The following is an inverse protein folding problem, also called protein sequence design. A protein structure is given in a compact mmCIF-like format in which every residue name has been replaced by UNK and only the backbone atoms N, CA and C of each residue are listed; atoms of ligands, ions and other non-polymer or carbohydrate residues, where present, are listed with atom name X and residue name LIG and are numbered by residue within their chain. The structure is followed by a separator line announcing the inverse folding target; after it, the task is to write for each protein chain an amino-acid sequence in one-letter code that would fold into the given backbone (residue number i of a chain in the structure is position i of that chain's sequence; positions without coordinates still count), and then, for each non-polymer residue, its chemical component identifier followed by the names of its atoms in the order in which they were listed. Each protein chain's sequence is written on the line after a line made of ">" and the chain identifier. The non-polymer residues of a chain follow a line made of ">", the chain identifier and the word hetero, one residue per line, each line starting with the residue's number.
data_IF_914777844376
#
_entry.id   IF_914777844376
#
_cell.length_a   1.000
_cell.length_b   1.000
_cell.length_c   1.000
_cell.angle_alpha   90.00
_cell.angle_beta   90.00
_cell.angle_gamma   90.00
#
_symmetry.space_group_name_H-M   'P 1'
#
loop_
_entity.id
_entity.type
_entity.pdbx_description
1 polymer ?
#
# COMPACT_ATOMS: atom_id res chain seq x y z
N UNK A 1 11.86 14.43 40.27
CA UNK A 1 11.02 13.29 40.71
C UNK A 1 10.51 12.64 39.23
N UNK A 2 10.58 11.90 38.54
CA UNK A 2 10.12 10.98 37.11
C UNK A 2 8.96 11.41 36.57
N UNK A 3 9.94 12.38 35.66
CA UNK A 3 8.99 12.43 34.00
C UNK A 3 8.24 11.10 33.89
N UNK A 4 7.54 10.96 33.47
CA UNK A 4 6.46 9.85 33.12
C UNK A 4 6.65 9.73 31.21
N UNK A 5 7.39 9.06 30.39
CA UNK A 5 7.73 9.02 29.04
C UNK A 5 6.44 7.98 28.40
N UNK A 6 5.30 8.74 27.88
CA UNK A 6 3.94 8.19 27.47
C UNK A 6 4.21 8.04 25.81
N UNK A 7 5.13 6.67 25.41
CA UNK A 7 5.34 6.67 24.38
C UNK A 7 4.20 6.04 23.42
N UNK A 8 3.22 6.59 22.66
CA UNK A 8 2.34 6.23 21.77
C UNK A 8 2.87 4.90 21.28
N UNK A 9 2.44 3.54 20.94
CA UNK A 9 2.36 2.71 20.31
C UNK A 9 2.19 2.84 18.92
N UNK A 10 3.11 2.90 18.36
CA UNK A 10 3.58 3.20 17.03
C UNK A 10 3.02 1.70 16.18
N UNK A 11 2.14 1.59 15.26
CA UNK A 11 2.01 0.20 14.74
C UNK A 11 3.53 0.16 13.83
N UNK A 12 4.24 -0.91 14.32
CA UNK A 12 5.48 -1.66 14.13
C UNK A 12 5.36 -2.76 12.92
N UNK A 13 5.33 -2.29 11.69
CA UNK A 13 4.75 -3.35 10.87
C UNK A 13 5.83 -3.98 10.60
N UNK A 14 6.31 -5.02 11.31
CA UNK A 14 7.30 -5.91 10.84
C UNK A 14 6.67 -6.74 9.30
N UNK A 15 7.87 -6.60 8.18
CA UNK A 15 7.58 -7.23 7.34
C UNK A 15 8.12 -8.53 7.54
N UNK A 16 6.98 -9.40 7.42
CA UNK A 16 6.96 -11.25 7.06
C UNK A 16 7.48 -11.61 6.19
N UNK A 17 8.62 -12.09 5.85
CA UNK A 17 9.12 -12.66 4.61
C UNK A 17 8.34 -13.82 4.07
N UNK A 18 7.19 -14.12 3.43
CA UNK A 18 7.49 -15.28 3.21
C UNK A 18 7.94 -15.92 2.40
N UNK A 19 8.00 -17.34 1.78
CA UNK A 19 8.84 -17.84 1.13
C UNK A 19 7.45 -18.40 -0.15
N UNK A 20 8.06 -18.45 -1.92
CA UNK A 20 7.34 -18.50 -2.53
C UNK A 20 6.57 -20.05 -2.54
N UNK A 21 5.76 -20.13 -2.81
CA UNK A 21 4.77 -21.71 -3.09
C UNK A 21 5.28 -22.05 -4.01
N UNK A 22 5.53 -23.42 -4.28
CA UNK A 22 6.23 -24.17 -4.93
C UNK A 22 5.52 -25.13 -6.34
N UNK A 23 5.71 -24.64 -7.39
CA UNK A 23 4.93 -25.04 -8.21
C UNK A 23 4.77 -26.71 -8.66
N UNK A 24 3.29 -27.72 -8.80
CA UNK A 24 3.25 -29.02 -9.07
C UNK A 24 3.88 -28.82 -10.34
N UNK A 25 4.43 -30.54 -10.56
CA UNK A 25 4.82 -30.73 -11.70
C UNK A 25 3.91 -31.46 -12.41
N UNK A 26 4.45 -32.00 -13.77
CA UNK A 26 3.71 -32.44 -15.18
C UNK A 26 3.19 -34.17 -14.90
N UNK A 27 2.02 -34.30 -15.33
CA UNK A 27 1.66 -35.06 -16.66
C UNK A 27 0.66 -36.75 -15.87
N UNK A 28 -0.16 -36.87 -16.72
CA UNK A 28 -0.18 -37.98 -17.10
C UNK A 28 -1.62 -38.12 -18.07
N UNK A 29 -1.54 -38.66 -19.59
CA UNK A 29 -2.43 -38.53 -20.14
C UNK A 29 -3.56 -39.54 -20.09
N UNK A 30 -5.06 -39.54 -20.86
CA UNK A 30 -5.27 -40.51 -21.91
C UNK A 30 -6.95 -39.56 -22.50
N UNK A 31 -7.23 -39.96 -23.69
CA UNK A 31 -7.87 -40.20 -24.92
C UNK A 31 -9.31 -38.65 -24.92
N UNK A 32 -9.13 -38.00 -25.89
CA UNK A 32 -10.11 -37.14 -26.41
C UNK A 32 -10.87 -37.70 -27.59
N UNK A 33 -11.82 -37.28 -27.46
CA UNK A 33 -12.75 -37.63 -29.10
C UNK A 33 -12.92 -36.13 -29.57
N UNK A 34 -13.13 -36.77 -31.32
CA UNK A 34 -12.84 -35.60 -31.73
C UNK A 34 -13.85 -34.74 -32.02
N UNK A 35 -14.13 -33.68 -32.53
CA UNK A 35 -15.17 -32.69 -32.47
C UNK A 35 -14.96 -31.36 -33.83
N UNK A 36 -15.38 -31.09 -34.42
CA UNK A 36 -15.08 -30.54 -35.87
C UNK A 36 -15.07 -28.68 -35.87
N UNK A 37 -14.12 -28.45 -36.46
CA UNK A 37 -13.94 -26.77 -36.60
C UNK A 37 -15.20 -26.37 -38.04
N UNK A 38 -15.42 -25.08 -37.99
CA UNK A 38 -14.90 -23.76 -38.47
C UNK A 38 -15.56 -23.02 -37.65
N UNK A 39 -15.34 -21.24 -38.13
CA UNK A 39 -14.49 -20.50 -39.11
C UNK A 39 -13.91 -19.22 -38.35
N UNK A 40 -12.84 -18.91 -38.68
CA UNK A 40 -11.92 -17.82 -38.32
C UNK A 40 -12.45 -16.82 -38.90
N UNK A 41 -12.88 -15.45 -38.32
CA UNK A 41 -12.89 -14.23 -38.89
C UNK A 41 -11.43 -13.79 -39.39
N UNK A 42 -11.40 -13.27 -40.87
CA UNK A 42 -9.84 -12.58 -41.04
C UNK A 42 -9.32 -11.85 -39.87
N UNK A 43 -7.92 -12.31 -39.74
CA UNK A 43 -6.84 -11.03 -39.16
C UNK A 43 -6.61 -9.91 -40.45
N UNK A 44 -6.92 -8.87 -40.00
CA UNK A 44 -6.39 -7.63 -40.84
C UNK A 44 -4.55 -8.01 -40.50
N UNK A 45 -3.93 -8.69 -41.41
CA UNK A 45 -2.89 -8.85 -41.46
C UNK A 45 -2.32 -7.88 -41.99
N UNK A 46 -2.57 -6.05 -41.41
CA UNK A 46 -1.43 -5.16 -42.18
C UNK A 46 0.37 -5.43 -41.90
N UNK A 47 0.51 -5.05 -43.08
CA UNK A 47 2.22 -5.64 -43.30
C UNK A 47 2.80 -4.50 -43.31
N UNK A 48 2.98 -3.76 -41.83
CA UNK A 48 3.91 -2.82 -41.45
C UNK A 48 5.06 -3.27 -42.37
N UNK A 49 5.15 -1.31 -43.48
CA UNK A 49 6.60 -1.61 -43.96
C UNK A 49 7.84 -1.52 -43.01
N UNK A 50 8.89 -2.85 -43.19
CA UNK A 50 10.04 -3.01 -42.89
C UNK A 50 11.24 -1.93 -43.32
N UNK A 51 10.93 -0.33 -43.37
CA UNK A 51 12.37 -0.04 -43.99
C UNK A 51 13.34 -0.05 -43.22
N UNK A 52 14.29 -0.36 -44.10
CA UNK A 52 15.46 -1.10 -42.80
C UNK A 52 16.31 0.14 -42.93
N UNK A 53 15.87 0.66 -41.60
CA UNK A 53 16.86 2.20 -41.42
C UNK A 53 18.54 1.47 -41.41
N UNK A 54 18.95 1.80 -42.54
CA UNK A 54 20.60 2.13 -42.21
C UNK A 54 20.81 3.23 -41.49
N UNK A 55 21.03 3.14 -40.38
CA UNK A 55 21.64 4.50 -39.19
C UNK A 55 23.36 4.63 -39.88
N UNK A 56 23.35 5.35 -40.87
CA UNK A 56 24.80 5.94 -41.18
C UNK A 56 25.86 6.26 -39.74
N UNK A 57 26.44 5.23 -39.60
CA UNK A 57 27.62 5.52 -38.23
C UNK A 57 28.09 6.54 -38.74
N UNK A 58 28.35 7.41 -37.70
CA UNK A 58 29.10 8.82 -37.67
C UNK A 58 30.22 8.69 -38.39
N UNK A 59 30.85 8.96 -39.35
CA UNK A 59 32.57 8.97 -39.73
C UNK A 59 33.48 9.52 -38.45
N UNK A 60 34.26 8.23 -37.62
CA UNK A 60 35.38 9.30 -37.14
C UNK A 60 36.11 10.21 -37.41
N UNK A 61 35.60 11.04 -36.85
CA UNK A 61 36.25 12.30 -36.70
C UNK A 61 37.76 12.32 -36.37
N UNK A 62 38.91 12.87 -36.48
CA UNK A 62 40.47 12.73 -36.13
C UNK A 62 40.20 13.08 -34.88
N UNK A 63 41.09 12.16 -33.83
CA UNK A 63 40.92 12.94 -32.35
C UNK A 63 41.63 14.24 -32.24
N UNK A 64 40.98 15.19 -32.03
CA UNK A 64 41.75 16.11 -31.42
C UNK A 64 42.45 16.19 -30.07
N UNK A 65 43.45 16.39 -29.52
CA UNK A 65 44.09 15.80 -28.19
C UNK A 65 43.07 16.30 -27.03
N UNK A 66 42.63 15.45 -26.35
CA UNK A 66 41.67 16.00 -25.12
C UNK A 66 43.04 16.11 -24.66
N UNK A 67 42.71 17.49 -23.92
CA UNK A 67 43.75 18.32 -22.79
C UNK A 67 43.18 17.44 -21.54
N UNK A 68 44.18 16.42 -20.91
CA UNK A 68 43.78 15.83 -20.26
C UNK A 68 44.00 17.30 -18.35
N UNK A 69 42.82 17.35 -18.22
CA UNK A 69 42.30 18.44 -17.03
C UNK A 69 42.60 17.37 -15.56
N UNK A 70 43.94 17.39 -15.44
CA UNK A 70 44.26 17.11 -14.28
C UNK A 70 43.62 18.20 -12.99
N UNK A 71 42.48 17.68 -12.51
CA UNK A 71 41.67 18.56 -11.46
C UNK A 71 42.65 18.97 -10.37
N UNK A 72 42.89 19.91 -9.89
CA UNK A 72 43.71 20.15 -8.56
C UNK A 72 42.78 20.10 -7.24
N UNK A 73 43.85 19.13 -5.80
CA UNK A 73 43.05 18.62 -4.90
C UNK A 73 41.88 19.88 -4.45
N UNK A 74 42.04 21.32 -4.94
CA UNK A 74 41.28 22.37 -4.35
C UNK A 74 40.38 22.06 -5.00
N UNK A 75 40.03 21.90 -6.40
CA UNK A 75 38.83 22.05 -6.75
C UNK A 75 37.85 20.23 -6.57
N UNK A 76 38.11 19.61 -5.89
CA UNK A 76 38.14 18.14 -5.98
C UNK A 76 37.20 18.07 -4.35
N UNK A 77 37.95 18.97 -3.61
CA UNK A 77 37.52 19.42 -2.17
C UNK A 77 36.34 20.31 -2.42
N UNK A 78 36.16 21.48 -3.28
CA UNK A 78 35.04 22.37 -3.26
C UNK A 78 33.54 21.34 -3.82
N UNK A 79 34.07 20.98 -4.71
CA UNK A 79 33.32 19.61 -5.61
C UNK A 79 32.22 19.06 -4.55
N UNK A 80 33.22 18.20 -3.44
CA UNK A 80 32.74 17.36 -2.54
C UNK A 80 31.69 18.19 -1.88
N UNK A 81 31.69 19.66 -1.29
CA UNK A 81 31.14 19.88 -0.40
C UNK A 81 29.98 20.91 -1.09
N UNK A 82 30.18 21.22 -2.56
CA UNK A 82 29.15 21.21 -2.94
C UNK A 82 28.00 20.48 -3.13
N UNK A 83 28.57 19.23 -3.47
CA UNK A 83 27.62 17.76 -3.77
C UNK A 83 26.83 17.56 -2.37
N UNK A 84 27.81 17.52 -1.05
CA UNK A 84 26.91 17.40 0.78
C UNK A 84 25.98 18.66 0.80
N UNK A 85 26.51 19.66 0.52
CA UNK A 85 25.33 20.44 0.28
C UNK A 85 24.15 20.73 -0.55
N UNK A 86 24.15 20.27 -1.69
CA UNK A 86 23.11 19.95 -2.44
C UNK A 86 21.80 18.49 -1.81
N UNK A 87 23.35 17.61 -1.25
CA UNK A 87 22.13 16.40 -0.93
C UNK A 87 21.92 16.73 0.14
N UNK A 88 22.16 17.35 1.00
CA UNK A 88 21.74 17.91 2.69
C UNK A 88 20.44 18.87 1.96
N UNK A 89 20.43 19.25 1.35
CA UNK A 89 19.20 20.51 0.72
C UNK A 89 18.19 19.57 0.35
N UNK A 90 18.26 18.40 -0.19
CA UNK A 90 17.16 17.42 -0.97
C UNK A 90 17.09 16.97 0.54
N UNK A 91 17.64 16.19 1.58
CA UNK A 91 17.18 15.74 2.34
C UNK A 91 16.22 16.53 3.46
N UNK A 92 16.60 18.01 3.52
CA UNK A 92 15.83 18.47 4.41
C UNK A 92 14.27 19.07 3.35
N UNK A 93 14.29 18.92 2.33
CA UNK A 93 13.06 18.97 1.25
C UNK A 93 12.24 17.84 1.30
N UNK A 94 13.02 16.99 1.50
CA UNK A 94 12.52 15.45 1.81
C UNK A 94 11.78 15.47 3.27
N UNK A 95 12.60 15.64 4.19
CA UNK A 95 12.25 15.75 6.00
C UNK A 95 10.64 17.13 5.68
N UNK A 96 10.93 17.92 5.29
CA UNK A 96 9.74 19.09 5.39
C UNK A 96 8.27 18.53 4.83
N UNK A 97 8.64 17.93 3.51
CA UNK A 97 7.46 17.42 3.06
C UNK A 97 7.08 16.36 3.84
N UNK A 98 7.47 15.15 4.46
CA UNK A 98 7.27 13.89 5.26
C UNK A 98 6.41 14.91 6.23
N UNK A 99 7.21 15.76 6.59
CA UNK A 99 6.55 16.54 8.22
C UNK A 99 5.39 17.14 7.70
N UNK A 100 4.86 17.52 6.49
CA UNK A 100 3.78 18.68 5.79
C UNK A 100 2.89 17.24 5.95
N UNK A 101 2.89 16.37 5.16
CA UNK A 101 2.24 14.83 4.95
C UNK A 101 1.29 14.71 6.41
N UNK A 102 2.33 14.38 7.41
CA UNK A 102 2.05 14.27 8.53
C UNK A 102 1.20 15.09 9.40
N UNK A 103 1.80 16.96 8.98
CA UNK A 103 0.71 17.27 9.36
C UNK A 103 -0.95 17.42 8.92
N UNK A 104 -0.93 17.45 7.44
CA UNK A 104 -2.03 17.06 7.43
C UNK A 104 -3.27 15.82 7.55
N UNK A 105 -2.36 15.19 7.98
CA UNK A 105 -3.25 13.65 8.60
C UNK A 105 -3.54 14.04 9.88
N UNK A 106 -2.95 15.09 10.38
CA UNK A 106 -3.28 15.66 12.12
C UNK A 106 -3.90 17.03 11.97
N UNK A 107 -3.94 17.77 10.67
CA UNK A 107 -4.94 19.05 10.56
C UNK A 107 -6.56 18.87 9.90
N UNK A 108 -6.75 17.35 9.51
CA UNK A 108 -8.28 17.70 9.51
C UNK A 108 -9.13 17.63 10.88
N UNK A 109 -9.79 19.04 10.62
CA UNK A 109 -10.58 19.48 11.86
C UNK A 109 -10.91 18.88 13.04
N UNK A 110 -10.88 18.37 14.25
CA UNK A 110 -11.83 17.92 15.43
C UNK A 110 -11.73 16.66 15.28
N UNK A 111 -11.04 15.73 15.00
CA UNK A 111 -10.32 14.39 15.67
C UNK A 111 -9.07 14.28 14.93
N UNK A 112 -7.85 13.56 15.64
CA UNK A 112 -6.34 12.91 15.57
C UNK A 112 -6.66 11.98 14.60
N UNK A 113 -7.78 11.15 14.30
CA UNK A 113 -7.64 10.13 14.05
C UNK A 113 -8.43 10.33 12.06
N UNK A 114 -9.40 10.85 12.44
CA UNK A 114 -9.98 11.50 10.89
C UNK A 114 -9.08 10.79 9.30
N UNK A 115 -8.66 11.19 8.82
CA UNK A 115 -7.77 11.29 7.52
C UNK A 115 -7.26 9.77 7.38
N UNK A 116 -6.86 9.00 8.16
CA UNK A 116 -5.95 7.75 8.09
C UNK A 116 -7.47 6.44 8.26
N UNK A 117 -8.35 6.68 9.23
CA UNK A 117 -9.76 5.98 9.34
C UNK A 117 -10.44 6.22 7.87
N UNK A 118 -10.42 8.04 7.68
CA UNK A 118 -11.42 8.38 6.44
C UNK A 118 -10.41 7.55 4.83
N UNK A 119 -9.03 7.22 4.84
CA UNK A 119 -8.42 5.97 3.69
C UNK A 119 -8.87 4.83 3.89
N UNK A 120 -9.08 4.67 4.90
CA UNK A 120 -9.42 3.16 5.07
C UNK A 120 -11.04 2.74 5.29
N UNK A 121 -11.85 4.07 4.67
CA UNK A 121 -13.30 4.20 4.93
C UNK A 121 -13.81 3.84 6.20
N UNK A 122 -13.63 4.04 7.24
CA UNK A 122 -13.79 3.90 8.70
C UNK A 122 -14.23 5.39 9.20
N UNK A 123 -15.54 5.48 9.77
CA UNK A 123 -15.62 6.68 10.54
C UNK A 123 -16.08 5.63 12.26
N UNK A 124 -15.03 6.27 12.90
CA UNK A 124 -15.30 5.86 14.15
C UNK A 124 -15.92 7.22 15.25
N UNK A 125 -16.58 6.54 15.77
CA UNK A 125 -17.32 8.10 16.86
C UNK A 125 -18.10 7.44 17.92
N UNK A 126 -17.04 7.95 19.39
CA UNK A 126 -17.16 6.92 20.72
C UNK A 126 -18.45 7.99 21.49
N UNK A 127 -19.34 7.21 21.98
CA UNK A 127 -20.74 7.93 22.37
C UNK A 127 -20.63 7.58 23.89
N UNK A 128 -21.11 7.29 24.76
CA UNK A 128 -21.32 7.12 26.14
C UNK A 128 -19.88 5.80 26.60
N UNK A 129 -18.88 5.86 26.61
CA UNK A 129 -18.08 4.51 26.41
C UNK A 129 -18.72 3.61 25.91
N UNK A 130 -18.80 3.90 24.41
CA UNK A 130 -18.95 2.97 23.45
C UNK A 130 -18.66 3.20 22.30
N UNK A 131 -17.78 2.39 21.27
CA UNK A 131 -17.51 2.70 20.19
C UNK A 131 -18.63 2.95 19.04
N UNK A 132 -19.06 3.81 18.63
CA UNK A 132 -19.64 3.12 16.95
C UNK A 132 -18.84 3.34 15.74
N UNK A 133 -18.42 2.23 14.81
CA UNK A 133 -17.66 1.69 13.85
C UNK A 133 -18.68 2.28 12.79
N UNK A 134 -18.74 3.10 11.67
CA UNK A 134 -19.04 2.72 10.31
C UNK A 134 -17.87 2.44 9.51
N UNK A 135 -18.39 1.39 8.51
CA UNK A 135 -17.01 0.92 7.62
C UNK A 135 -17.93 0.98 6.47
N UNK A 136 -17.15 1.66 5.14
CA UNK A 136 -17.88 1.69 4.08
C UNK A 136 -16.64 1.54 2.77
N UNK A 137 -16.90 0.14 2.38
CA UNK A 137 -15.96 0.06 0.39
C UNK A 137 -16.99 0.11 0.08
N UNK A 138 -16.84 0.77 -1.17
CA UNK A 138 -17.08 1.19 -2.29
C UNK A 138 -18.56 1.36 -1.90
N UNK A 139 -19.55 0.08 -2.48
CA UNK A 139 -21.52 0.53 -2.09
C UNK A 139 -21.40 -0.35 -0.65
N UNK A 140 -20.50 -1.29 -0.55
CA UNK A 140 -20.39 -2.27 0.90
C UNK A 140 -20.71 -1.16 1.96
N UNK A 141 -21.52 -1.29 3.05
CA UNK A 141 -21.72 -0.91 4.19
C UNK A 141 -21.59 -2.06 5.27
N UNK A 142 -20.93 -1.09 6.72
CA UNK A 142 -20.77 -2.45 7.57
C UNK A 142 -20.81 -1.26 9.33
N UNK A 143 -21.66 -1.77 9.65
CA UNK A 143 -22.05 -0.85 10.93
C UNK A 143 -22.40 -1.51 12.30
N UNK A 144 -21.17 -0.76 13.37
CA UNK A 144 -21.64 -1.95 14.74
C UNK A 144 -21.08 -1.15 15.90
N UNK A 145 -21.32 -1.75 17.08
CA UNK A 145 -21.01 -0.77 17.82
C UNK A 145 -19.90 -1.84 18.93
N UNK A 146 -18.47 -1.33 19.58
CA UNK A 146 -17.62 -2.06 20.17
C UNK A 146 -18.06 -1.15 21.56
N UNK A 147 -18.07 -1.84 22.88
CA UNK A 147 -18.11 -1.20 24.09
C UNK A 147 -16.91 -2.27 25.00
N UNK A 148 -16.01 -1.41 25.69
CA UNK A 148 -15.51 -2.15 26.71
C UNK A 148 -15.91 -2.16 28.08
N UNK A 149 -15.57 -3.49 28.17
CA UNK A 149 -16.22 -4.35 29.47
C UNK A 149 -14.98 -5.00 30.21
N UNK A 150 -14.85 -4.32 31.41
CA UNK A 150 -13.43 -4.55 31.95
C UNK A 150 -12.22 -5.48 31.33
N UNK A 151 -11.54 -6.34 30.51
CA UNK A 151 -10.23 -6.74 29.96
C UNK A 151 -10.88 -7.46 28.10
N UNK A 152 -12.25 -6.71 28.01
CA UNK A 152 -12.81 -7.60 26.81
C UNK A 152 -13.65 -6.34 25.96
N UNK A 153 -13.38 -6.53 24.88
CA UNK A 153 -14.81 -5.63 24.26
C UNK A 153 -15.97 -6.36 23.97
N UNK A 154 -17.41 -6.05 23.90
CA UNK A 154 -18.09 -6.37 23.56
C UNK A 154 -18.87 -5.95 22.38
N UNK A 155 -19.12 -6.57 21.31
CA UNK A 155 -19.10 -6.16 20.11
C UNK A 155 -20.71 -6.33 19.64
N UNK A 156 -21.59 -5.56 18.69
CA UNK A 156 -22.52 -5.99 18.61
C UNK A 156 -22.75 -5.30 17.13
N UNK A 157 -23.91 -5.64 16.05
CA UNK A 157 -23.70 -5.37 14.63
C UNK A 157 -25.53 -4.37 15.01
N UNK A 158 -24.82 -3.21 14.18
CA UNK A 158 -25.92 -2.34 13.70
C UNK A 158 -26.78 -2.72 12.61
N UNK A 159 -26.21 -2.62 11.59
CA UNK A 159 -26.44 -2.44 9.94
C UNK A 159 -25.49 -3.18 9.29
N UNK A 160 -25.92 -3.85 8.11
CA UNK A 160 -24.86 -4.19 7.14
C UNK A 160 -25.86 -3.86 5.99
N UNK A 161 -24.97 -3.71 4.27
CA UNK A 161 -25.85 -3.58 3.43
C UNK A 161 -24.65 -3.78 1.91
N UNK A 162 -24.90 -4.97 1.14
CA UNK A 162 -24.06 -5.24 -0.28
C UNK A 162 -23.33 -6.44 -0.08
N UNK A 163 -23.46 -6.95 0.69
CA UNK A 163 -22.79 -8.15 1.10
C UNK A 163 -22.98 -8.94 2.10
N UNK A 164 -22.96 -10.73 1.88
CA UNK A 164 -23.40 -11.77 2.99
C UNK A 164 -22.37 -11.51 3.88
N UNK A 165 -22.68 -11.78 5.43
CA UNK A 165 -21.93 -11.40 6.44
C UNK A 165 -21.74 -12.64 7.40
N UNK A 166 -20.48 -13.04 7.93
CA UNK A 166 -20.33 -14.28 8.44
C UNK A 166 -21.32 -14.63 9.50
N UNK A 167 -21.74 -15.85 10.15
CA UNK A 167 -22.60 -15.95 11.36
C UNK A 167 -22.23 -15.11 12.62
N UNK A 168 -20.79 -15.06 12.51
CA UNK A 168 -19.83 -14.79 13.89
C UNK A 168 -20.11 -12.99 13.94
N UNK A 169 -20.21 -12.60 12.98
CA UNK A 169 -20.70 -10.97 13.04
C UNK A 169 -21.78 -10.26 12.66
N UNK A 170 -22.88 -11.66 12.34
CA UNK A 170 -24.52 -11.57 12.72
C UNK A 170 -24.53 -11.20 14.14
N UNK A 171 -23.93 -11.94 15.50
CA UNK A 171 -24.68 -12.64 16.41
C UNK A 171 -23.32 -11.30 17.33
N UNK A 172 -23.77 -11.11 18.60
CA UNK A 172 -22.46 -10.57 19.62
C UNK A 172 -21.40 -11.27 20.10
N UNK A 173 -20.36 -10.73 19.71
CA UNK A 173 -19.43 -11.44 20.69
C UNK A 173 -18.58 -11.18 22.02
N UNK A 174 -17.93 -11.19 22.46
CA UNK A 174 -16.67 -10.94 23.15
C UNK A 174 -15.34 -11.48 22.95
N UNK A 175 -14.93 -10.58 22.88
CA UNK A 175 -13.47 -10.90 23.01
C UNK A 175 -12.01 -10.40 23.68
N UNK A 176 -10.93 -10.46 23.90
CA UNK A 176 -10.48 -9.97 24.62
C UNK A 176 -9.64 -8.18 24.22
N UNK A 177 -8.97 -7.56 24.74
CA UNK A 177 -8.90 -6.05 24.26
C UNK A 177 -7.57 -6.57 23.12
N UNK A 178 -6.56 -7.23 23.90
CA UNK A 178 -5.37 -7.57 22.82
C UNK A 178 -5.77 -8.14 21.49
N UNK A 179 -6.66 -8.82 20.93
CA UNK A 179 -7.23 -9.28 19.54
C UNK A 179 -8.02 -8.42 19.25
N UNK A 180 -7.85 -7.16 19.38
CA UNK A 180 -9.02 -6.28 18.82
C UNK A 180 -7.89 -5.57 17.35
N UNK A 181 -6.99 -5.87 16.68
CA UNK A 181 -6.38 -5.43 15.66
C UNK A 181 -6.44 -7.02 14.94
N UNK A 182 -6.67 -7.79 15.41
CA UNK A 182 -6.96 -9.55 14.25
C UNK A 182 -8.65 -9.45 14.55
N UNK A 183 -9.04 -8.60 15.39
CA UNK A 183 -10.80 -8.60 14.76
C UNK A 183 -10.83 -7.63 13.64
N UNK A 184 -10.51 -6.55 13.73
CA UNK A 184 -10.09 -5.29 12.72
C UNK A 184 -10.05 -6.25 11.37
N UNK A 185 -8.81 -6.82 11.45
CA UNK A 185 -8.39 -7.48 9.74
C UNK A 185 -9.14 -8.49 9.64
N UNK A 186 -9.84 -9.07 10.43
CA UNK A 186 -10.84 -10.16 9.95
C UNK A 186 -12.39 -9.32 9.30
N UNK A 187 -12.32 -8.13 9.87
CA UNK A 187 -13.65 -7.46 9.69
C UNK A 187 -13.10 -6.59 8.00
N UNK A 188 -11.51 -6.43 7.85
CA UNK A 188 -11.12 -5.34 6.48
C UNK A 188 -11.10 -6.57 5.82
N UNK A 189 -10.39 -7.82 5.91
CA UNK A 189 -10.81 -9.33 4.68
C UNK A 189 -11.86 -9.61 4.75
N UNK A 190 -13.01 -9.28 5.40
CA UNK A 190 -14.76 -9.60 4.43
C UNK A 190 -15.28 -8.89 4.12
N UNK A 191 -15.30 -7.32 4.17
CA UNK A 191 -15.82 -6.06 3.05
C UNK A 191 -14.83 -6.13 1.89
N UNK A 192 -13.31 -6.30 2.05
CA UNK A 192 -12.53 -6.03 0.51
C UNK A 192 -12.48 -7.87 0.08
N UNK A 193 -13.03 -8.59 0.74
CA UNK A 193 -12.43 -10.20 0.29
C UNK A 193 -13.77 -11.05 -0.76
N UNK A 194 -15.09 -10.57 -0.51
CA UNK A 194 -16.14 -10.99 -1.25
C UNK A 194 -16.45 -10.23 -2.46
#
# INVERSE_FOLDING_TARGET
>A
MHDLNIIPLCLQIHYLTYPPPSLPTFLTLTSLPYLPFPIHPPFFLMKTPRKRITLKTPKRSTKTPIKVFKPQPSDITSLLKDLESHENKLLEKYKKENLYLRSLLNKGEGNENTLSLSLLGLDIKEINNEFIIKYKVEKKYLSFSLKPKDEFYIYKLKEHSEFELPNFLSEEISFEKQQVNKFFYKVMEIMIGN
#
